data_IF_927970215451
#
_entry.id   IF_927970215451
#
_cell.length_a   1.000
_cell.length_b   1.000
_cell.length_c   1.000
_cell.angle_alpha   90.00
_cell.angle_beta   90.00
_cell.angle_gamma   90.00
#
_symmetry.space_group_name_H-M   'P 1'
#
loop_
_entity.id
_entity.type
_entity.pdbx_description
1 polymer ?
#
# COMPACT_ATOMS: atom_id res chain seq x y z
N UNK A 1 40.79 1.83 5.95
CA UNK A 1 39.18 2.89 4.94
C UNK A 1 38.50 3.26 6.04
N UNK A 2 38.35 3.95 7.42
CA UNK A 2 37.24 3.99 8.39
C UNK A 2 36.24 4.81 7.55
N UNK A 3 34.91 3.56 6.94
CA UNK A 3 33.93 4.24 6.37
C UNK A 3 33.30 5.13 6.92
N UNK A 4 33.39 6.50 6.89
CA UNK A 4 32.66 7.74 7.40
C UNK A 4 31.24 7.17 6.42
N UNK A 5 30.29 6.95 8.03
CA UNK A 5 28.78 7.13 7.62
C UNK A 5 27.99 8.62 7.96
N UNK A 6 28.00 9.24 6.67
CA UNK A 6 27.48 10.72 6.55
C UNK A 6 26.44 10.54 7.44
N UNK A 7 26.61 11.27 8.53
CA UNK A 7 25.48 11.50 9.57
C UNK A 7 24.21 12.24 8.99
N UNK A 8 23.10 11.83 8.01
CA UNK A 8 21.90 12.64 7.86
C UNK A 8 21.41 13.31 8.85
N UNK A 9 20.80 14.79 9.17
CA UNK A 9 19.99 14.84 10.18
C UNK A 9 18.53 14.00 10.45
N UNK A 10 17.92 14.08 11.31
CA UNK A 10 16.68 13.27 11.57
C UNK A 10 15.75 13.43 10.41
N UNK A 11 15.62 15.15 10.29
CA UNK A 11 14.75 15.61 9.80
C UNK A 11 14.55 15.73 7.92
N UNK A 12 15.88 15.21 7.49
CA UNK A 12 16.48 15.46 6.16
C UNK A 12 16.18 13.69 6.15
N UNK A 13 16.13 12.75 6.89
CA UNK A 13 15.71 11.54 7.17
C UNK A 13 14.32 11.00 7.14
N UNK A 14 13.16 11.98 7.83
CA UNK A 14 12.03 12.23 7.93
C UNK A 14 11.11 12.78 6.51
N UNK A 15 12.13 13.81 5.69
CA UNK A 15 11.80 14.61 4.61
C UNK A 15 11.70 13.11 3.67
N UNK A 16 12.77 12.47 3.22
CA UNK A 16 13.04 11.75 2.33
C UNK A 16 12.06 10.90 2.17
N UNK A 17 11.74 10.31 3.66
CA UNK A 17 10.69 8.99 3.62
C UNK A 17 9.33 9.77 3.42
N UNK A 18 9.23 11.09 4.00
CA UNK A 18 7.61 11.69 3.28
C UNK A 18 7.70 11.46 1.77
N UNK A 19 8.40 11.70 1.14
CA UNK A 19 8.62 12.04 -0.19
C UNK A 19 8.35 10.70 -1.31
N UNK A 20 9.64 9.95 -0.71
CA UNK A 20 9.36 8.59 -0.99
C UNK A 20 7.56 7.50 -0.94
N UNK A 21 7.30 7.70 0.57
CA UNK A 21 6.12 7.11 0.21
C UNK A 21 4.95 8.11 -0.53
N UNK A 22 4.76 9.44 -0.77
CA UNK A 22 3.99 9.73 -1.67
C UNK A 22 4.32 9.53 -3.03
N UNK A 23 5.62 9.06 -3.13
CA UNK A 23 5.62 8.49 -4.69
C UNK A 23 5.55 6.99 -4.70
N UNK A 24 5.74 6.52 -3.81
CA UNK A 24 5.20 4.88 -3.66
C UNK A 24 3.60 4.88 -3.75
N UNK A 25 2.85 5.40 -3.20
CA UNK A 25 1.22 5.50 -3.08
C UNK A 25 1.67 6.03 -4.54
N UNK A 26 1.69 7.36 -4.96
CA UNK A 26 1.05 7.83 -6.62
C UNK A 26 1.58 6.35 -7.48
N UNK A 27 2.53 6.25 -6.99
CA UNK A 27 3.05 5.30 -8.22
C UNK A 27 1.76 3.52 -8.30
N UNK A 28 1.62 3.49 -7.01
CA UNK A 28 0.77 1.96 -6.58
C UNK A 28 -0.45 2.27 -7.31
N UNK A 29 -1.35 3.59 -6.92
CA UNK A 29 -2.54 3.90 -7.18
C UNK A 29 -2.57 3.84 -8.86
N UNK A 30 -1.00 4.45 -9.51
CA UNK A 30 -1.36 4.44 -11.19
C UNK A 30 -1.61 2.95 -11.31
N UNK A 31 -0.40 2.09 -11.19
CA UNK A 31 -0.21 0.59 -11.52
C UNK A 31 -1.55 0.04 -11.07
N UNK A 32 -2.33 0.24 -10.23
CA UNK A 32 -3.84 -0.51 -10.20
C UNK A 32 -4.57 0.28 -11.24
N UNK A 33 -5.39 1.27 -11.70
CA UNK A 33 -5.55 2.03 -12.60
C UNK A 33 -5.18 0.79 -14.00
N UNK A 34 -4.16 1.42 -14.28
CA UNK A 34 -3.41 0.53 -15.61
C UNK A 34 -3.78 -1.34 -15.13
N UNK A 35 -3.76 -1.71 -14.40
CA UNK A 35 -3.85 -3.14 -14.63
C UNK A 35 -5.42 -3.31 -14.93
N UNK A 36 -6.86 -2.51 -13.83
CA UNK A 36 -7.57 -2.87 -14.25
C UNK A 36 -7.94 -2.60 -16.01
N UNK A 37 -7.44 -1.57 -16.76
CA UNK A 37 -7.56 -1.17 -17.97
C UNK A 37 -7.29 -2.29 -18.52
N UNK A 38 -6.09 -3.07 -18.41
CA UNK A 38 -5.38 -4.35 -18.96
C UNK A 38 -6.24 -5.56 -18.68
N UNK A 39 -6.75 -5.80 -17.23
CA UNK A 39 -7.07 -6.87 -17.26
C UNK A 39 -6.05 -7.56 -16.10
N UNK A 40 -5.14 -6.83 -15.70
CA UNK A 40 -4.22 -7.99 -15.29
C UNK A 40 -4.00 -8.20 -13.71
N UNK A 41 -4.40 -8.93 -13.43
CA UNK A 41 -5.28 -9.14 -12.00
C UNK A 41 -3.82 -9.51 -11.38
N UNK A 42 -2.68 -9.73 -11.29
CA UNK A 42 -1.18 -10.55 -10.29
C UNK A 42 -0.84 -8.77 -10.66
N UNK A 43 -0.78 -7.83 -11.69
CA UNK A 43 -0.14 -6.90 -11.20
C UNK A 43 -1.38 -5.68 -10.00
N UNK A 44 -2.30 -6.02 -10.63
CA UNK A 44 -3.91 -5.19 -9.38
C UNK A 44 -3.31 -5.74 -8.09
N UNK A 45 -3.05 -7.11 -7.67
CA UNK A 45 -2.96 -7.29 -6.83
C UNK A 45 -1.83 -6.76 -5.80
N UNK A 46 -0.77 -6.92 -6.83
CA UNK A 46 0.87 -6.13 -6.26
C UNK A 46 0.73 -4.90 -6.18
N UNK A 47 -0.14 -4.08 -6.90
CA UNK A 47 -0.31 -2.84 -6.93
C UNK A 47 -0.93 -2.40 -5.29
N UNK A 48 -2.09 -2.85 -5.10
CA UNK A 48 -2.81 -3.05 -3.96
C UNK A 48 -1.91 -3.00 -2.82
N UNK A 49 -1.19 -3.94 -2.72
CA UNK A 49 -0.37 -4.40 -1.60
C UNK A 49 0.99 -3.01 -1.50
N UNK A 50 1.08 -2.35 -2.44
CA UNK A 50 2.06 -1.46 -2.30
C UNK A 50 1.65 -0.28 -2.10
N UNK A 51 -0.04 -0.31 -2.18
CA UNK A 51 -0.57 0.94 -1.60
C UNK A 51 -0.50 0.97 -0.44
N UNK A 52 -1.21 0.04 0.03
CA UNK A 52 -1.55 -0.79 1.68
C UNK A 52 -0.24 -0.28 2.51
N UNK A 53 0.90 -0.60 1.74
CA UNK A 53 1.93 -0.28 2.62
C UNK A 53 2.44 1.21 2.40
N UNK A 54 2.12 2.27 1.69
CA UNK A 54 2.21 3.34 1.72
C UNK A 54 1.76 4.18 3.07
N UNK A 55 0.32 3.25 3.07
CA UNK A 55 -0.56 4.07 4.22
C UNK A 55 -0.10 3.63 5.02
N UNK A 56 0.53 2.33 5.48
CA UNK A 56 0.99 2.11 7.00
C UNK A 56 2.45 3.00 7.08
N UNK A 57 2.92 3.46 6.39
CA UNK A 57 4.34 4.39 5.97
C UNK A 57 3.75 5.91 6.39
N UNK A 58 2.54 6.40 5.95
CA UNK A 58 2.10 7.34 6.17
C UNK A 58 1.61 7.75 7.91
N UNK A 59 0.75 6.42 8.41
CA UNK A 59 0.44 6.27 9.27
C UNK A 59 1.84 6.15 10.76
N UNK A 60 3.21 5.81 10.50
CA UNK A 60 4.78 5.75 11.02
C UNK A 60 5.01 6.98 11.13
N UNK A 61 4.84 7.86 9.94
CA UNK A 61 5.59 9.03 9.67
C UNK A 61 4.70 10.31 10.66
N UNK A 62 3.35 10.15 10.84
CA UNK A 62 2.50 10.40 11.66
C UNK A 62 2.40 10.10 13.41
N UNK A 63 3.27 8.85 13.55
CA UNK A 63 4.00 8.87 14.68
C UNK A 63 2.70 7.52 15.33
N UNK A 64 2.32 6.86 14.72
CA UNK A 64 2.09 5.49 14.81
C UNK A 64 2.65 4.59 15.26
N UNK A 65 2.69 3.50 15.93
CA UNK A 65 3.23 2.43 15.97
C UNK A 65 4.07 1.60 15.20
N UNK A 66 4.69 0.95 14.37
CA UNK A 66 4.83 0.25 13.26
C UNK A 66 4.25 -1.58 13.49
N UNK A 67 3.68 -1.91 14.40
CA UNK A 67 2.83 -2.98 14.67
C UNK A 67 1.50 -2.43 14.21
N UNK A 68 0.95 -1.25 15.11
CA UNK A 68 -0.31 -0.46 14.49
C UNK A 68 -0.47 -0.47 13.03
N UNK A 69 0.38 0.30 12.37
CA UNK A 69 0.58 0.70 10.83
C UNK A 69 0.46 -0.48 10.19
N UNK A 70 1.08 -1.78 10.48
CA UNK A 70 1.24 -2.97 9.53
C UNK A 70 -0.18 -3.66 9.95
N UNK A 71 -0.68 -4.14 10.95
CA UNK A 71 -1.92 -4.57 11.42
C UNK A 71 -3.13 -4.37 10.30
N UNK A 72 -3.16 -3.14 9.50
CA UNK A 72 -4.11 -3.18 8.52
C UNK A 72 -3.54 -3.84 7.07
N UNK A 73 -2.39 -3.83 7.32
CA UNK A 73 -1.55 -4.39 5.46
C UNK A 73 -2.20 -6.15 5.51
N UNK A 74 -1.84 -6.36 6.58
CA UNK A 74 -1.60 -8.00 6.82
C UNK A 74 -2.92 -8.45 7.63
N UNK A 75 -3.62 -7.46 8.21
CA UNK A 75 -5.31 -8.38 8.54
C UNK A 75 -5.61 -8.67 7.48
N UNK A 76 -6.03 -10.24 7.18
CA UNK A 76 -6.52 -11.01 6.43
C UNK A 76 -7.78 -10.80 6.75
N UNK A 77 -8.77 -10.34 5.90
CA UNK A 77 -10.29 -10.50 5.94
C UNK A 77 -10.41 -11.93 6.21
N UNK A 78 -10.32 -12.28 7.36
CA UNK A 78 -10.85 -14.36 7.57
C UNK A 78 -12.07 -14.60 7.51
N UNK A 79 -13.07 -13.74 6.74
CA UNK A 79 -14.25 -14.28 6.88
C UNK A 79 -14.39 -14.60 5.42
N UNK A 80 -13.63 -15.00 4.42
CA UNK A 80 -14.38 -15.36 3.00
C UNK A 80 -14.16 -16.77 2.70
N UNK A 81 -14.28 -17.77 3.98
CA UNK A 81 -14.26 -19.01 3.41
C UNK A 81 -15.67 -18.86 2.78
N UNK A 82 -15.80 -19.49 1.17
CA UNK A 82 -16.55 -20.31 0.77
C UNK A 82 -16.34 -20.85 -0.79
N UNK A 83 -16.47 -21.67 -1.40
CA UNK A 83 -16.04 -22.12 -2.58
C UNK A 83 -16.70 -21.04 -4.15
N UNK A 84 -16.66 -20.52 -4.59
CA UNK A 84 -17.08 -19.54 -5.49
C UNK A 84 -16.38 -18.53 -6.77
N UNK A 85 -16.24 -18.71 -7.64
CA UNK A 85 -16.05 -18.15 -8.78
C UNK A 85 -14.86 -17.01 -8.82
N UNK A 86 -13.59 -17.27 -8.88
CA UNK A 86 -12.53 -16.39 -8.58
C UNK A 86 -12.75 -15.04 -8.78
N UNK A 87 -13.40 -15.14 -10.32
CA UNK A 87 -13.22 -13.61 -11.16
C UNK A 87 -14.75 -13.09 -10.07
N UNK A 88 -15.59 -13.72 -9.51
CA UNK A 88 -16.67 -12.80 -8.55
C UNK A 88 -16.00 -12.14 -7.52
N UNK A 89 -15.00 -12.90 -6.84
CA UNK A 89 -14.05 -12.63 -5.48
C UNK A 89 -13.26 -11.22 -5.92
N UNK A 90 -12.54 -11.51 -7.49
CA UNK A 90 -11.66 -10.60 -7.55
C UNK A 90 -12.60 -9.03 -8.11
N UNK A 91 -13.83 -8.85 -8.87
CA UNK A 91 -14.42 -8.25 -9.01
C UNK A 91 -14.90 -7.49 -7.48
N UNK A 92 -15.90 -8.14 -6.22
CA UNK A 92 -15.99 -7.93 -5.46
C UNK A 92 -15.40 -6.94 -4.41
N UNK A 93 -13.80 -7.95 -4.43
CA UNK A 93 -12.73 -7.10 -3.62
C UNK A 93 -12.52 -5.66 -4.36
N UNK A 94 -12.45 -5.55 -5.93
CA UNK A 94 -12.06 -4.39 -6.39
C UNK A 94 -13.33 -3.56 -6.34
N UNK A 95 -14.70 -3.83 -6.04
CA UNK A 95 -15.64 -3.36 -5.61
C UNK A 95 -15.28 -2.63 -4.03
N UNK A 96 -14.86 -2.94 -3.32
CA UNK A 96 -14.16 -2.68 -1.77
C UNK A 96 -13.38 -1.96 -1.95
N UNK A 97 -12.77 -1.99 -2.71
CA UNK A 97 -11.35 -1.07 -2.98
C UNK A 97 -11.12 -0.31 -3.61
N UNK A 98 -12.33 -0.20 -4.75
CA UNK A 98 -13.19 1.45 -5.22
C UNK A 98 -13.73 2.14 -4.29
N UNK A 99 -14.54 1.82 -3.19
CA UNK A 99 -15.22 2.64 -2.46
C UNK A 99 -14.17 3.28 -1.38
N UNK A 100 -13.15 2.44 -1.24
CA UNK A 100 -11.80 2.91 -0.26
C UNK A 100 -11.37 4.27 -1.42
N UNK A 101 -10.92 4.12 -2.29
CA UNK A 101 -10.18 4.83 -3.30
C UNK A 101 -10.98 6.35 -3.94
N UNK A 102 -12.15 6.36 -3.61
CA UNK A 102 -12.77 7.61 -3.92
C UNK A 102 -13.48 8.40 -2.20
N UNK A 103 -12.82 7.82 -1.40
CA UNK A 103 -13.47 8.07 0.15
C UNK A 103 -12.13 9.31 0.59
N UNK A 104 -10.75 8.93 -0.13
CA UNK A 104 -9.94 9.77 0.14
C UNK A 104 -9.37 10.97 -1.04
#
# INVERSE_FOLDING_TARGET
>A
MTKTKNTVASETIVDNLKKFTDELHQTATKAMVESLIVKDEECFVLANFTHNISHALIDILQGKSETEALEKVFKDDEDEKEDGDFNKKFWGLLQKIGQGLMEE
#
